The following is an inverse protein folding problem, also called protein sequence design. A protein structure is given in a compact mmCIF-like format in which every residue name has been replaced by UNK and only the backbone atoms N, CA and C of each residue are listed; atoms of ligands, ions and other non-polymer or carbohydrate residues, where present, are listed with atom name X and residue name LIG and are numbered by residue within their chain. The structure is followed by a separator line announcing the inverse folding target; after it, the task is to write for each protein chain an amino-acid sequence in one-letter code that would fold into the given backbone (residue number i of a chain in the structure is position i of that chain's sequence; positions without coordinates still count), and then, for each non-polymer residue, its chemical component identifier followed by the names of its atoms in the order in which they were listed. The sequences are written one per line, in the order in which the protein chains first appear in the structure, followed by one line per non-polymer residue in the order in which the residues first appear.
data_IF_215460086837
#
_entry.id   IF_215460086837
#
_cell.length_a   1.000
_cell.length_b   1.000
_cell.length_c   1.000
_cell.angle_alpha   90.00
_cell.angle_beta   90.00
_cell.angle_gamma   90.00
#
_symmetry.space_group_name_H-M   'P 1'
#
loop_
_entity.id
_entity.type
_entity.pdbx_description
1 polymer ?
#
# COMPACT_ATOMS: atom_id res chain seq x y z
N UNK A 1 10.43 20.94 -1.08
CA UNK A 1 10.05 20.13 -1.72
C UNK A 1 10.00 20.11 -3.67
N UNK A 2 10.76 19.06 -3.68
CA UNK A 2 11.27 19.64 -5.58
C UNK A 2 10.50 18.85 -6.52
N UNK A 3 9.64 18.11 -6.03
CA UNK A 3 8.43 17.60 -7.09
C UNK A 3 8.99 16.25 -7.31
N UNK A 4 9.64 15.59 -6.71
CA UNK A 4 9.90 14.17 -6.42
C UNK A 4 9.78 13.45 -5.11
N UNK A 5 10.11 11.87 -5.07
CA UNK A 5 10.13 11.42 -4.06
C UNK A 5 11.41 10.57 -4.06
N UNK A 6 12.52 10.93 -3.96
CA UNK A 6 13.88 10.08 -3.31
C UNK A 6 13.77 9.01 -2.22
N UNK A 7 14.51 8.07 -2.49
CA UNK A 7 14.43 6.91 -1.48
C UNK A 7 14.33 7.17 -0.14
N UNK A 8 15.47 8.30 0.70
CA UNK A 8 15.78 8.35 2.04
C UNK A 8 14.18 9.54 2.57
N UNK A 9 13.48 9.97 1.60
CA UNK A 9 12.33 10.58 2.21
C UNK A 9 11.14 9.43 2.27
N UNK A 10 11.36 8.18 2.02
CA UNK A 10 10.30 7.35 1.73
C UNK A 10 10.58 6.14 2.70
N UNK A 11 11.46 6.36 3.47
CA UNK A 11 12.57 5.37 4.45
C UNK A 11 11.77 5.29 5.20
N UNK A 12 10.92 3.63 5.86
CA UNK A 12 10.38 3.61 6.70
C UNK A 12 11.34 3.61 8.28
N UNK A 13 10.36 4.03 8.98
CA UNK A 13 11.49 4.45 10.36
C UNK A 13 10.30 2.93 11.59
N UNK A 14 11.35 2.16 11.78
CA UNK A 14 11.10 0.77 12.93
C UNK A 14 10.67 1.57 14.13
N UNK A 15 9.28 1.52 14.32
CA UNK A 15 8.80 1.19 15.56
C UNK A 15 8.47 2.52 15.55
N UNK A 16 8.22 3.32 15.28
CA UNK A 16 7.41 4.72 15.35
C UNK A 16 5.91 4.32 14.46
N UNK A 17 4.96 4.59 15.34
CA UNK A 17 3.65 4.59 14.85
C UNK A 17 3.49 5.60 13.66
N UNK A 18 2.43 5.49 12.72
CA UNK A 18 1.94 6.29 12.05
C UNK A 18 0.04 6.11 12.32
N UNK A 19 -0.56 7.16 12.48
CA UNK A 19 -1.76 6.94 12.77
C UNK A 19 -2.65 7.06 11.88
N UNK A 20 -3.71 6.18 11.22
CA UNK A 20 -4.39 6.56 10.46
C UNK A 20 -6.12 6.72 10.85
N UNK A 21 -7.43 7.57 9.66
CA UNK A 21 -8.44 7.22 9.84
C UNK A 21 -8.97 5.88 8.81
N UNK A 22 -9.39 5.05 9.48
CA UNK A 22 -9.91 4.00 8.36
C UNK A 22 -11.27 3.80 8.26
N UNK A 23 -12.09 3.89 7.01
CA UNK A 23 -13.54 3.08 6.54
C UNK A 23 -13.17 1.53 7.32
N UNK A 24 -14.36 1.49 8.51
CA UNK A 24 -14.91 0.27 8.86
C UNK A 24 -14.97 -0.80 7.78
N UNK A 25 -14.59 -2.37 7.77
CA UNK A 25 -14.01 -3.32 7.29
C UNK A 25 -15.88 -3.68 6.58
N UNK A 26 -16.04 -3.61 5.08
CA UNK A 26 -17.46 -3.65 4.27
C UNK A 26 -17.72 -2.13 4.05
N UNK A 27 -17.14 -0.69 4.15
CA UNK A 27 -18.14 0.14 4.58
C UNK A 27 -17.42 0.88 3.61
N UNK A 28 -17.86 1.45 2.30
CA UNK A 28 -17.16 1.77 1.02
C UNK A 28 -17.57 3.21 1.54
N UNK A 29 -16.54 3.88 0.58
CA UNK A 29 -16.64 5.36 0.89
C UNK A 29 -16.63 6.07 -1.13
N UNK A 30 -17.73 6.98 -0.93
CA UNK A 30 -17.04 8.15 -1.81
C UNK A 30 -15.75 8.79 -2.16
N UNK A 31 -15.70 8.65 -3.48
CA UNK A 31 -13.68 9.40 -3.67
C UNK A 31 -13.63 9.93 -4.53
N UNK A 32 -13.51 11.33 -4.93
CA UNK A 32 -12.89 12.04 -5.81
C UNK A 32 -11.38 12.03 -6.18
N UNK A 33 -10.75 10.81 -6.78
CA UNK A 33 -9.49 10.31 -7.13
C UNK A 33 -9.18 11.22 -8.42
N UNK A 34 -10.22 12.22 -9.43
CA UNK A 34 -9.76 13.00 -10.32
C UNK A 34 -9.20 14.30 -9.82
N UNK A 35 -9.58 15.03 -8.45
CA UNK A 35 -9.63 15.89 -8.22
C UNK A 35 -9.89 17.45 -8.74
N UNK A 36 -9.76 18.28 -8.93
CA UNK A 36 -9.78 20.12 -9.14
C UNK A 36 -8.65 20.51 -9.18
N UNK A 37 -8.63 21.39 -10.38
CA UNK A 37 -7.64 22.88 -10.22
C UNK A 37 -8.16 23.78 -9.64
N UNK A 38 -7.06 24.47 -8.89
CA UNK A 38 -7.09 25.37 -8.25
C UNK A 38 -6.00 26.46 -8.19
N UNK A 39 -6.31 27.66 -8.95
CA UNK A 39 -4.73 28.36 -8.93
C UNK A 39 -3.69 27.77 -9.49
N UNK A 40 -4.16 26.93 -10.79
CA UNK A 40 -2.97 25.99 -11.39
C UNK A 40 -2.31 24.94 -10.57
N UNK A 41 -2.84 24.14 -9.76
CA UNK A 41 -2.52 23.13 -9.02
C UNK A 41 -3.55 21.84 -8.94
N UNK A 42 -3.60 20.90 -9.25
CA UNK A 42 -4.34 19.65 -8.55
C UNK A 42 -4.89 19.70 -7.05
N UNK A 43 -5.90 19.67 -6.91
CA UNK A 43 -6.30 19.58 -5.50
C UNK A 43 -7.17 18.43 -5.32
N UNK A 44 -6.88 17.51 -4.45
CA UNK A 44 -7.51 16.55 -3.79
C UNK A 44 -8.00 16.51 -2.04
N UNK A 45 -9.54 16.58 -2.40
CA UNK A 45 -10.81 17.23 -1.24
C UNK A 45 -10.78 15.99 -0.21
N UNK A 46 -9.90 15.13 0.28
CA UNK A 46 -10.08 13.97 0.91
C UNK A 46 -10.44 14.19 2.89
N UNK A 47 -10.36 15.20 3.02
CA UNK A 47 -10.50 15.64 4.04
C UNK A 47 -12.11 15.50 4.98
N UNK A 48 -13.09 14.82 4.05
CA UNK A 48 -14.16 14.56 4.66
C UNK A 48 -14.01 13.54 6.02
N UNK A 49 -15.20 14.44 6.83
CA UNK A 49 -14.89 13.59 8.59
C UNK A 49 -16.30 12.53 8.36
N UNK A 50 -15.38 11.49 8.78
CA UNK A 50 -16.44 10.33 8.71
C UNK A 50 -16.61 9.56 10.20
N UNK A 51 -17.45 10.18 11.02
CA UNK A 51 -17.78 9.66 12.26
C UNK A 51 -17.82 8.24 12.76
N UNK A 52 -17.87 7.25 11.97
CA UNK A 52 -17.42 6.11 11.95
C UNK A 52 -16.33 5.05 11.35
N UNK A 53 -15.20 6.44 11.15
CA UNK A 53 -13.86 6.41 10.71
C UNK A 53 -13.06 5.23 12.11
N UNK A 54 -12.28 4.55 11.83
CA UNK A 54 -11.52 4.07 12.46
C UNK A 54 -10.14 4.13 12.21
N UNK A 55 -9.67 4.55 13.89
CA UNK A 55 -8.26 4.94 14.26
C UNK A 55 -7.22 3.62 14.27
N UNK A 56 -6.41 3.36 13.21
CA UNK A 56 -5.88 2.29 13.21
C UNK A 56 -4.30 3.06 13.38
N UNK A 57 -3.20 1.85 14.39
CA UNK A 57 -1.49 2.64 14.62
C UNK A 57 -1.14 1.68 13.65
N UNK A 58 -0.17 2.07 12.97
CA UNK A 58 0.74 1.11 11.62
C UNK A 58 2.34 1.47 12.24
N UNK A 59 2.66 0.67 12.47
CA UNK A 59 4.33 0.92 12.60
C UNK A 59 4.61 -0.10 11.55
N UNK A 60 6.02 0.29 11.37
CA UNK A 60 7.20 -0.83 10.98
C UNK A 60 7.99 -1.27 11.72
N UNK A 61 8.18 -2.60 11.68
CA UNK A 61 8.87 -3.38 12.71
C UNK A 61 9.81 -4.78 11.89
N UNK A 62 10.91 -5.33 12.90
CA UNK A 62 11.95 -6.13 12.37
C UNK A 62 11.20 -7.14 12.05
N UNK A 63 11.86 -8.02 11.25
CA UNK A 63 11.29 -9.46 10.93
C UNK A 63 11.78 -10.71 12.40
N UNK A 64 12.15 -9.91 13.25
CA UNK A 64 12.53 -10.81 14.14
C UNK A 64 11.68 -11.22 15.26
N UNK A 65 11.14 -12.41 15.48
CA UNK A 65 10.58 -12.60 16.43
C UNK A 65 9.06 -13.13 15.79
N UNK A 66 8.77 -12.79 14.33
CA UNK A 66 7.59 -13.48 13.27
C UNK A 66 8.27 -14.93 13.19
N UNK A 67 7.02 -15.58 12.91
CA UNK A 67 6.47 -16.78 13.08
C UNK A 67 7.41 -17.53 11.87
N UNK A 68 7.14 -16.49 10.56
CA UNK A 68 7.37 -16.77 8.88
C UNK A 68 8.73 -16.32 8.88
N UNK A 69 9.83 -15.80 9.67
CA UNK A 69 10.82 -15.13 9.69
C UNK A 69 12.08 -16.31 9.24
N UNK A 70 12.09 -17.69 9.59
CA UNK A 70 13.03 -18.24 8.85
C UNK A 70 13.06 -18.34 6.91
N UNK A 71 11.77 -17.98 6.25
CA UNK A 71 11.34 -18.28 4.77
C UNK A 71 11.94 -16.86 4.60
N UNK A 72 12.57 -16.09 5.47
CA UNK A 72 13.15 -14.42 5.02
C UNK A 72 14.50 -14.23 5.64
N UNK A 73 15.34 -15.49 5.97
CA UNK A 73 16.38 -15.35 6.49
C UNK A 73 17.33 -14.75 5.91
N UNK A 74 17.28 -14.62 4.53
CA UNK A 74 18.39 -13.84 3.78
C UNK A 74 18.44 -12.39 3.23
N UNK A 75 17.20 -12.18 3.98
CA UNK A 75 16.97 -10.50 3.82
C UNK A 75 17.46 -9.91 4.81
N UNK A 76 18.28 -8.81 4.21
CA UNK A 76 19.38 -7.77 5.11
C UNK A 76 18.23 -6.68 5.22
N UNK A 77 17.79 -5.78 6.42
CA UNK A 77 17.13 -4.72 6.93
C UNK A 77 15.79 -4.94 6.20
N UNK A 78 15.53 -6.55 6.74
CA UNK A 78 13.53 -6.37 6.26
C UNK A 78 12.78 -5.66 7.37
N UNK A 79 11.85 -5.24 6.62
CA UNK A 79 10.99 -4.94 7.90
C UNK A 79 9.66 -4.93 7.43
N UNK A 80 8.69 -4.98 8.05
CA UNK A 80 7.64 -5.86 8.18
C UNK A 80 6.72 -4.65 8.82
N UNK A 81 5.10 -4.76 7.84
CA UNK A 81 3.94 -3.52 8.26
C UNK A 81 3.00 -4.18 7.61
N UNK A 82 1.91 -4.02 8.69
CA UNK A 82 0.31 -4.82 8.31
C UNK A 82 0.25 -3.92 7.01
N UNK A 83 -0.95 -5.06 5.54
CA UNK A 83 -1.22 -4.52 4.52
C UNK A 83 -2.80 -3.94 5.08
N UNK A 84 -2.83 -4.57 5.81
CA UNK A 84 -4.70 -4.62 6.01
C UNK A 84 -4.49 -3.53 7.56
N UNK A 85 -5.91 -2.72 7.85
CA UNK A 85 -6.17 -1.98 8.85
C UNK A 85 -5.98 -2.65 10.23
N UNK A 86 -6.63 -3.74 9.64
CA UNK A 86 -6.99 -5.07 10.90
C UNK A 86 -5.26 -5.40 11.35
N UNK A 87 -4.43 -5.50 10.81
CA UNK A 87 -2.88 -5.83 11.34
C UNK A 87 -2.98 -7.57 11.16
N UNK A 88 -4.14 -8.01 10.36
CA UNK A 88 -4.24 -9.28 9.84
C UNK A 88 -3.37 -10.09 9.19
N UNK A 89 -2.80 -9.33 8.12
CA UNK A 89 -1.79 -9.64 7.37
C UNK A 89 -1.21 -8.56 7.22
N UNK A 90 0.45 -8.96 6.85
CA UNK A 90 2.00 -8.39 7.12
C UNK A 90 2.47 -8.43 5.40
N UNK A 91 3.51 -7.44 5.27
CA UNK A 91 3.69 -7.64 4.51
C UNK A 91 5.15 -7.08 4.56
N UNK A 92 6.55 -8.15 4.07
CA UNK A 92 8.18 -8.05 4.42
C UNK A 92 8.70 -7.73 2.82
N UNK A 93 9.29 -6.63 3.61
CA UNK A 93 9.40 -5.65 2.49
C UNK A 93 11.68 -5.35 2.87
N UNK A 94 11.45 -5.11 1.79
CA UNK A 94 13.58 -4.03 2.01
C UNK A 94 12.76 -2.79 1.58
N UNK A 95 14.04 -1.55 1.89
CA UNK A 95 14.38 -0.74 1.36
C UNK A 95 15.56 -0.31 0.81
N UNK A 96 15.78 0.49 -0.37
CA UNK A 96 17.08 0.89 -0.74
C UNK A 96 17.23 1.80 -1.67
N UNK A 97 18.11 2.77 -2.00
CA UNK A 97 18.24 3.75 -2.66
C UNK A 97 17.96 3.45 -4.10
N UNK A 98 17.07 2.35 -4.42
CA UNK A 98 16.10 2.35 -5.87
C UNK A 98 14.97 2.21 -5.38
N UNK A 99 14.95 1.46 -4.54
CA UNK A 99 13.51 0.47 -4.83
C UNK A 99 12.79 0.67 -3.09
N UNK A 100 11.73 0.37 -2.92
CA UNK A 100 11.14 -0.27 -1.95
C UNK A 100 10.18 -1.57 -2.55
N UNK A 101 10.78 -2.87 -1.75
CA UNK A 101 10.23 -4.05 -2.77
C UNK A 101 9.48 -4.79 -1.75
N UNK A 102 8.69 -5.86 -2.12
CA UNK A 102 7.75 -6.82 -1.47
C UNK A 102 8.15 -7.90 -1.49
N UNK A 103 8.52 -8.55 -0.38
CA UNK A 103 9.78 -9.74 -0.71
C UNK A 103 8.33 -11.24 -0.41
N UNK A 104 7.00 -11.11 0.54
CA UNK A 104 6.43 -11.86 0.58
C UNK A 104 5.06 -11.19 1.23
N UNK A 105 4.16 -12.34 1.60
CA UNK A 105 2.83 -11.53 2.32
C UNK A 105 2.42 -13.21 3.09
N UNK A 106 2.31 -12.55 4.69
CA UNK A 106 2.24 -13.34 5.67
C UNK A 106 0.94 -12.92 6.90
N UNK A 107 0.39 -14.01 7.30
CA UNK A 107 -1.02 -13.67 8.05
C UNK A 107 0.00 -13.24 9.54
N UNK A 108 -0.45 -12.51 10.02
CA UNK A 108 0.17 -12.33 11.68
C UNK A 108 0.37 -13.21 12.72
N UNK A 109 -0.90 -14.59 12.51
CA UNK A 109 -0.95 -15.14 13.65
C UNK A 109 -0.62 -16.70 12.28
N UNK A 110 0.30 -17.59 13.07
CA UNK A 110 0.77 -18.80 12.53
C UNK A 110 -0.29 -19.83 12.36
N UNK A 111 -1.86 -19.51 13.23
CA UNK A 111 -2.63 -20.36 13.35
C UNK A 111 -3.70 -19.62 12.83
N UNK A 112 -4.80 -20.72 12.39
CA UNK A 112 -6.47 -20.63 12.11
C UNK A 112 -6.22 -20.65 10.25
N UNK A 113 -7.70 -20.54 9.73
CA UNK A 113 -7.76 -20.99 8.65
C UNK A 113 -7.57 -19.89 7.84
N UNK A 114 -7.37 -18.73 8.21
CA UNK A 114 -6.44 -17.95 7.45
C UNK A 114 -5.49 -17.40 7.40
N UNK A 115 -4.55 -18.58 7.32
CA UNK A 115 -3.11 -18.70 8.04
C UNK A 115 -2.67 -18.51 6.26
N UNK A 116 -1.56 -17.52 6.32
CA UNK A 116 -1.20 -17.35 4.77
C UNK A 116 0.30 -17.07 4.67
N UNK A 117 1.30 -17.34 3.74
CA UNK A 117 2.35 -17.60 3.66
C UNK A 117 3.09 -17.52 2.17
N UNK A 118 3.15 -16.25 1.58
CA UNK A 118 3.64 -16.10 0.15
C UNK A 118 4.77 -15.59 0.04
N UNK A 119 5.77 -16.38 0.00
CA UNK A 119 7.53 -15.93 -0.72
C UNK A 119 7.50 -15.75 -2.16
N UNK A 120 7.50 -14.44 -2.69
CA UNK A 120 7.90 -14.02 -3.95
C UNK A 120 9.79 -14.54 -4.30
N UNK A 121 10.06 -15.57 -5.35
CA UNK A 121 10.99 -15.71 -6.12
C UNK A 121 11.68 -14.11 -6.48
N UNK A 122 11.27 -13.40 -7.10
CA UNK A 122 11.51 -12.24 -7.60
C UNK A 122 10.76 -10.77 -6.42
N UNK A 123 11.55 -10.27 -5.85
CA UNK A 123 10.56 -8.90 -5.14
C UNK A 123 9.69 -8.19 -6.05
N UNK A 124 8.59 -7.87 -5.97
CA UNK A 124 7.75 -6.87 -6.05
C UNK A 124 8.46 -5.53 -6.27
N UNK A 125 8.61 -4.71 -7.07
CA UNK A 125 9.13 -3.18 -6.42
C UNK A 125 7.95 -2.37 -6.44
N UNK A 126 7.00 -2.46 -5.01
CA UNK A 126 6.30 -1.28 -4.91
C UNK A 126 6.20 0.35 -5.66
N UNK A 127 7.85 0.42 -5.02
CA UNK A 127 8.09 2.04 -5.29
C UNK A 127 9.51 2.13 -5.60
N UNK A 128 9.82 2.51 -7.23
CA UNK A 128 11.08 2.49 -7.85
C UNK A 128 11.72 4.41 -7.87
N UNK A 129 13.26 4.31 -6.94
CA UNK A 129 13.37 5.47 -7.00
C UNK A 129 14.28 6.48 -7.80
N UNK A 130 13.90 7.29 -8.00
CA UNK A 130 12.89 8.07 -7.73
C UNK A 130 11.60 8.27 -8.19
N UNK A 131 10.31 8.63 -7.19
CA UNK A 131 9.36 8.43 -7.67
C UNK A 131 9.10 10.31 -8.16
N UNK A 132 8.52 10.99 -9.35
CA UNK A 132 8.10 11.68 -10.07
C UNK A 132 7.26 11.39 -11.16
N UNK A 133 5.72 12.84 -11.49
CA UNK A 133 4.69 12.18 -12.20
C UNK A 133 5.53 11.95 -13.73
N UNK A 134 4.97 10.96 -14.73
CA UNK A 134 5.60 10.77 -15.89
C UNK A 134 5.78 9.16 -15.52
N UNK A 135 6.31 8.44 -13.90
CA UNK A 135 7.00 7.32 -13.72
C UNK A 135 6.12 6.20 -14.01
N UNK A 136 6.32 4.95 -15.10
CA UNK A 136 5.60 4.26 -15.35
C UNK A 136 6.22 2.30 -15.10
N UNK A 137 5.89 1.52 -14.65
CA UNK A 137 6.23 0.41 -14.76
C UNK A 137 5.46 -0.63 -14.29
N UNK A 138 5.66 -1.92 -14.68
CA UNK A 138 5.39 -3.40 -14.20
C UNK A 138 6.17 -4.15 -13.17
N UNK A 139 6.25 -4.81 -12.65
CA UNK A 139 6.45 -5.62 -11.53
C UNK A 139 5.68 -6.54 -11.26
N UNK A 140 6.61 -7.96 -11.45
CA UNK A 140 5.85 -9.74 -10.87
C UNK A 140 6.52 -10.23 -10.08
N UNK A 141 6.05 -10.73 -8.97
CA UNK A 141 6.54 -11.78 -8.28
C UNK A 141 5.73 -13.03 -8.08
N UNK A 142 6.46 -14.09 -8.30
CA UNK A 142 5.79 -15.68 -8.47
C UNK A 142 6.24 -16.31 -7.34
N UNK A 143 5.50 -16.85 -7.15
CA UNK A 143 5.12 -17.96 -5.46
C UNK A 143 4.79 -19.51 -6.36
N UNK A 144 5.69 -19.99 -6.01
CA UNK A 144 5.53 -21.85 -6.15
C UNK A 144 4.89 -22.76 -4.84
N UNK A 145 5.73 -22.52 -3.68
CA UNK A 145 5.48 -23.39 -2.47
C UNK A 145 4.50 -22.16 -1.31
N UNK A 146 3.30 -21.62 -2.04
CA UNK A 146 2.84 -20.80 -0.64
C UNK A 146 1.87 -21.48 0.00
N UNK A 147 1.21 -20.54 1.31
CA UNK A 147 -0.01 -20.87 1.63
C UNK A 147 -0.79 -19.63 1.73
N UNK A 148 -2.04 -20.19 0.89
CA UNK A 148 -3.35 -18.99 1.16
C UNK A 148 -4.77 -19.45 1.27
N UNK A 149 -4.87 -18.58 3.04
CA UNK A 149 -5.93 -19.13 3.51
C UNK A 149 -5.89 -20.50 4.10
N UNK A 150 -4.83 -21.25 4.74
CA UNK A 150 -4.98 -22.50 5.22
C UNK A 150 -4.79 -23.50 3.51
N UNK A 151 -4.17 -23.07 2.29
CA UNK A 151 -4.54 -24.28 1.50
C UNK A 151 -3.36 -23.72 0.60
N UNK A 152 -2.42 -25.24 -0.13
CA UNK A 152 -1.76 -24.83 -0.55
C UNK A 152 -1.53 -23.72 -1.93
N UNK A 153 -0.77 -22.37 -2.29
CA UNK A 153 -0.71 -21.86 -3.10
C UNK A 153 0.48 -21.78 -4.24
N UNK A 154 -0.08 -21.34 -5.56
CA UNK A 154 1.21 -21.19 -6.47
C UNK A 154 0.55 -20.33 -7.49
N UNK A 155 1.09 -19.06 -7.63
CA UNK A 155 1.06 -18.29 -8.49
C UNK A 155 1.28 -16.49 -8.87
N UNK A 156 1.20 -16.00 -9.65
CA UNK A 156 2.10 -14.62 -10.14
C UNK A 156 0.87 -13.05 -9.69
N UNK A 157 1.32 -12.54 -8.82
CA UNK A 157 1.10 -11.27 -8.54
C UNK A 157 2.08 -10.15 -9.45
N UNK A 158 1.36 -9.50 -10.61
CA UNK A 158 1.70 -8.18 -11.00
C UNK A 158 1.16 -6.94 -11.32
N UNK A 159 2.19 -5.94 -10.39
CA UNK A 159 1.86 -4.79 -10.08
C UNK A 159 2.07 -3.45 -11.40
N UNK A 160 0.91 -2.86 -11.79
CA UNK A 160 1.41 -2.01 -12.98
C UNK A 160 1.45 -1.15 -11.86
N UNK A 161 2.17 -0.03 -11.89
CA UNK A 161 2.58 1.34 -11.16
C UNK A 161 2.79 2.29 -11.95
N UNK A 162 1.86 3.44 -11.49
CA UNK A 162 1.96 4.56 -12.36
C UNK A 162 1.84 5.80 -11.83
N UNK A 163 3.36 7.13 -11.27
CA UNK A 163 2.77 8.17 -10.84
C UNK A 163 2.44 9.41 -11.86
N UNK A 164 1.46 9.70 -12.14
CA UNK A 164 0.70 10.53 -12.79
C UNK A 164 0.40 12.11 -12.46
N UNK A 165 0.10 12.06 -11.50
CA UNK A 165 0.41 13.49 -10.38
C UNK A 165 1.04 13.50 -9.52
N UNK A 166 1.47 15.40 -9.24
CA UNK A 166 1.73 16.01 -8.18
C UNK A 166 0.48 17.14 -7.34
N UNK A 167 0.45 17.18 -6.22
CA UNK A 167 -0.93 18.26 -6.24
C UNK A 167 -1.11 18.41 -4.74
N UNK A 168 -1.68 19.06 -4.15
CA UNK A 168 -2.42 19.00 -2.83
C UNK A 168 -3.41 18.15 -2.44
N UNK A 169 -3.57 17.67 -1.31
CA UNK A 169 -4.36 16.96 -0.64
C UNK A 169 -4.99 17.09 0.76
N UNK A 170 -5.86 17.70 0.68
CA UNK A 170 -7.00 18.14 1.95
C UNK A 170 -7.13 16.76 2.63
N UNK A 171 -6.57 16.56 4.43
CA UNK A 171 -7.11 15.34 4.76
C UNK A 171 -7.87 15.85 6.01
N UNK A 172 -8.63 15.21 6.88
CA UNK A 172 -9.27 15.98 8.21
C UNK A 172 -8.26 16.93 9.05
N UNK A 173 -7.15 16.78 9.58
CA UNK A 173 -6.64 17.60 10.25
C UNK A 173 -5.68 18.34 9.55
N UNK A 174 -5.10 18.62 8.45
CA UNK A 174 -4.32 19.18 7.59
C UNK A 174 -4.24 18.85 6.53
N UNK A 175 -3.55 19.55 5.86
CA UNK A 175 -3.38 19.52 4.69
C UNK A 175 -1.95 19.27 3.89
N UNK A 176 -1.37 18.30 3.07
CA UNK A 176 0.02 18.15 2.27
C UNK A 176 -0.32 18.90 0.75
N UNK A 177 1.00 19.59 0.62
CA UNK A 177 1.30 19.89 -0.87
C UNK A 177 2.30 19.42 -1.30
N UNK A 178 2.08 19.09 -2.62
CA UNK A 178 2.88 18.51 -3.81
C UNK A 178 2.91 16.62 -2.94
N UNK A 179 2.16 16.42 -2.69
CA UNK A 179 1.91 14.91 -2.94
C UNK A 179 1.95 14.52 -4.11
N UNK A 180 2.53 13.25 -4.28
CA UNK A 180 2.39 12.20 -5.62
C UNK A 180 1.40 11.56 -5.40
N UNK A 181 0.45 11.46 -6.68
CA UNK A 181 -0.72 10.38 -6.92
C UNK A 181 0.00 8.87 -7.45
N UNK A 182 0.02 7.71 -6.74
CA UNK A 182 0.47 6.85 -7.31
C UNK A 182 -0.98 5.97 -7.43
N UNK A 183 -0.91 5.46 -8.91
CA UNK A 183 -1.92 4.55 -9.26
C UNK A 183 -1.04 3.51 -9.23
N UNK A 184 -1.85 2.27 -8.76
CA UNK A 184 -1.18 0.91 -8.64
C UNK A 184 -2.75 -0.19 -9.08
N UNK A 185 -2.49 -0.84 -9.95
CA UNK A 185 -3.45 -2.06 -10.52
C UNK A 185 -2.97 -3.35 -10.14
N UNK A 186 -3.44 -3.86 -9.58
CA UNK A 186 -2.44 -5.35 -9.17
C UNK A 186 -3.62 -6.44 -9.31
N UNK A 187 -2.79 -7.17 -10.20
CA UNK A 187 -3.44 -8.33 -11.08
C UNK A 187 -2.36 -9.89 -10.46
N UNK A 188 -3.71 -10.74 -9.85
CA UNK A 188 -3.49 -11.62 -9.05
C UNK A 188 -3.81 -12.92 -10.29
N UNK A 189 -2.63 -13.96 -10.52
CA UNK A 189 -2.91 -15.07 -11.46
C UNK A 189 -2.50 -16.31 -10.80
N UNK A 190 -3.28 -16.75 -9.92
CA UNK A 190 -3.36 -18.13 -9.24
C UNK A 190 -3.08 -19.11 -10.28
N UNK A 191 -2.12 -20.48 -9.91
CA UNK A 191 -1.94 -21.35 -11.11
C UNK A 191 -3.16 -22.08 -10.80
N UNK A 192 -3.81 -22.30 -10.13
CA UNK A 192 -5.49 -22.57 -10.21
C UNK A 192 -6.68 -21.96 -9.69
N UNK A 193 -7.39 -21.50 -10.38
CA UNK A 193 -8.65 -20.48 -9.90
C UNK A 193 -8.46 -18.97 -11.16
N UNK A 194 -9.08 -18.18 -10.60
CA UNK A 194 -9.84 -17.41 -11.29
C UNK A 194 -8.44 -15.82 -11.17
N UNK A 195 -8.18 -15.69 -12.44
CA UNK A 195 -7.68 -14.72 -12.16
C UNK A 195 -8.53 -12.97 -11.48
N UNK A 196 -7.72 -12.51 -10.89
CA UNK A 196 -8.56 -11.04 -10.40
C UNK A 196 -7.44 -9.77 -10.26
N UNK A 197 -8.69 -8.68 -10.38
CA UNK A 197 -7.62 -7.93 -10.33
C UNK A 197 -8.44 -6.83 -9.16
N UNK A 198 -7.50 -5.75 -8.77
CA UNK A 198 -7.84 -4.65 -7.81
C UNK A 198 -7.05 -3.94 -8.26
N UNK A 199 -7.55 -2.09 -7.99
CA UNK A 199 -6.73 -0.89 -8.21
C UNK A 199 -6.75 -0.06 -6.83
N UNK A 200 -5.51 0.39 -6.88
CA UNK A 200 -5.32 0.80 -5.76
C UNK A 200 -4.52 2.78 -6.11
N UNK A 201 -5.39 3.46 -5.52
CA UNK A 201 -4.32 5.05 -5.41
C UNK A 201 -3.89 5.29 -4.23
N UNK A 202 -2.18 5.60 -4.34
CA UNK A 202 -2.17 5.80 -3.08
C UNK A 202 -1.52 7.59 -3.46
N UNK A 203 -1.36 8.49 -2.25
CA UNK A 203 -1.08 9.42 -2.32
C UNK A 203 0.36 9.49 -1.06
N UNK A 204 1.25 10.15 -1.86
CA UNK A 204 2.81 10.26 -1.02
C UNK A 204 3.19 11.53 -1.17
N UNK A 205 3.59 11.64 0.59
CA UNK A 205 4.75 12.97 0.47
C UNK A 205 5.77 12.73 1.48
N UNK A 206 6.66 13.51 0.72
CA UNK A 206 8.49 13.08 1.35
C UNK A 206 8.17 13.57 3.01
N UNK A 207 8.83 12.71 3.87
CA UNK A 207 9.23 12.20 5.01
C UNK A 207 8.08 12.07 5.68
N UNK A 208 6.64 11.81 5.13
CA UNK A 208 5.26 11.53 5.99
C UNK A 208 4.71 9.89 4.87
N UNK A 209 5.67 9.57 3.80
CA UNK A 209 5.34 8.47 3.20
C UNK A 209 3.51 8.50 2.68
N UNK A 210 2.84 7.08 3.05
CA UNK A 210 1.32 7.19 2.15
C UNK A 210 0.80 7.79 3.16
N UNK A 211 -0.12 9.63 3.27
CA UNK A 211 -1.11 9.68 3.41
C UNK A 211 -2.35 9.56 2.95
N UNK A 212 -2.18 8.82 2.13
CA UNK A 212 -3.90 8.23 1.61
C UNK A 212 -3.31 6.77 0.93
N UNK A 213 -4.63 6.46 1.21
CA UNK A 213 -4.73 5.02 0.11
C UNK A 213 -5.73 4.84 0.48
N UNK A 214 -6.69 4.72 -1.34
CA UNK A 214 -7.86 4.64 -1.61
C UNK A 214 -7.54 3.33 -2.74
N UNK A 215 -8.49 2.20 -1.88
CA UNK A 215 -8.78 0.65 -2.58
C UNK A 215 -9.80 0.17 -2.93
N UNK A 216 -9.93 -0.26 -3.92
CA UNK A 216 -11.11 -0.38 -5.02
C UNK A 216 -11.63 -1.48 -4.99
N UNK A 217 -13.05 -1.87 -5.25
CA UNK A 217 -13.61 -3.57 -4.93
C UNK A 217 -12.69 -4.11 -6.49
N UNK A 218 -12.76 -5.75 -6.13
CA UNK A 218 -12.54 -6.69 -7.32
C UNK A 218 -12.81 -5.82 -8.51
N UNK A 219 -11.72 -6.18 -9.64
CA UNK A 219 -12.37 -5.71 -10.75
C UNK A 219 -12.77 -4.46 -11.36
N UNK A 220 -12.62 -3.57 -10.87
CA UNK A 220 -12.96 -2.14 -11.18
C UNK A 220 -12.58 -2.00 -12.56
N UNK A 221 -12.69 -1.51 -13.36
CA UNK A 221 -12.38 -1.03 -14.64
C UNK A 221 -11.78 -0.15 -14.51
N UNK A 222 -12.69 1.09 -13.74
CA UNK A 222 -11.97 2.68 -13.97
C UNK A 222 -10.83 2.43 -13.22
N UNK A 223 -9.71 3.47 -13.48
CA UNK A 223 -8.45 3.83 -13.26
C UNK A 223 -8.85 5.05 -11.79
N UNK A 224 -10.15 5.70 -12.15
CA UNK A 224 -10.05 6.79 -10.93
C UNK A 224 -11.28 6.23 -10.72
N UNK A 225 -11.50 5.10 -9.87
CA UNK A 225 -12.38 4.71 -9.26
C UNK A 225 -13.30 5.79 -7.92
N UNK A 226 -14.79 5.98 -7.82
CA UNK A 226 -15.56 6.76 -7.49
C UNK A 226 -15.70 6.33 -6.23
N UNK A 227 -16.05 5.08 -5.72
CA UNK A 227 -15.98 4.14 -4.72
C UNK A 227 -14.75 3.19 -4.22
N UNK A 228 -14.77 3.61 -3.00
CA UNK A 228 -13.37 2.77 -2.53
C UNK A 228 -14.19 2.19 -1.18
N UNK A 229 -13.31 0.87 -1.57
CA UNK A 229 -13.94 -0.56 -0.64
C UNK A 229 -13.09 -0.21 1.03
N UNK A 230 -11.78 0.38 0.97
CA UNK A 230 -11.34 0.84 2.05
C UNK A 230 -10.71 2.28 1.75
N UNK A 231 -10.59 3.52 2.62
CA UNK A 231 -10.07 4.41 2.25
C UNK A 231 -9.08 4.91 3.70
N UNK A 232 -7.95 4.91 3.34
CA UNK A 232 -6.97 5.33 4.82
C UNK A 232 -6.85 6.68 4.29
N UNK A 233 -6.68 6.80 5.80
CA UNK A 233 -6.46 8.89 5.23
C UNK A 233 -5.30 9.04 6.61
N UNK A 234 -4.38 9.52 6.68
CA UNK A 234 -3.54 9.46 7.66
C UNK A 234 -3.42 11.24 8.93
N UNK A 235 -3.88 10.71 9.60
CA UNK A 235 -4.54 11.39 11.66
C UNK A 235 -3.72 11.77 11.74
N UNK A 236 -4.08 13.15 12.78
CA UNK A 236 -3.37 13.17 13.78
C UNK A 236 -3.99 12.45 14.94
N UNK A 237 -3.40 11.54 15.94
CA UNK A 237 -3.51 10.77 17.11
C UNK A 237 -4.24 11.90 17.80
N UNK A 238 -5.19 11.16 18.52
CA UNK A 238 -6.09 12.10 19.96
C UNK A 238 -4.90 11.88 20.76
#
# INVERSE_FOLDING_TARGET
LDGKIDAHELAPTIGIPATYLVSPAGKERTVDLVGAERDGKRVWALGVDFADDQVARISAQTLEGKWYAPEFAGLENAIVTPIDAGGTTEGIYTHNDTAFSLHGVASASPDGPNKTLLVYKTPIALYRFPLAPGVSYSTTGEVENGIFRGLPYAGRDTYEVKVDAAGEVSLPDFTVTQALRVKTKVTISPAAGQVTTQRQTSFLFECLGEVVRATSKLEEPEEDFTVANELRRLGLAP
#
